data_IF_101937257718
#
_entry.id   IF_101937257718
#
_cell.length_a   1.000
_cell.length_b   1.000
_cell.length_c   1.000
_cell.angle_alpha   90.00
_cell.angle_beta   90.00
_cell.angle_gamma   90.00
#
_symmetry.space_group_name_H-M   'P 1'
#
loop_
_entity.id
_entity.type
_entity.pdbx_description
1 polymer ?
#
# COMPACT_ATOMS: atom_id res chain seq x y z
N UNK A 1 -1.35 -29.19 -8.85
CA UNK A 1 -2.62 -27.91 -8.50
C UNK A 1 -3.26 -27.04 -10.07
N UNK A 2 -4.05 -27.41 -10.57
CA UNK A 2 -4.10 -26.45 -11.81
C UNK A 2 -4.49 -25.05 -11.08
N UNK A 3 -3.83 -24.30 -11.57
CA UNK A 3 -4.05 -22.49 -11.45
C UNK A 3 -5.11 -22.64 -12.01
N UNK A 4 -6.33 -22.02 -11.34
CA UNK A 4 -7.67 -21.45 -11.97
C UNK A 4 -7.55 -19.79 -12.98
N UNK A 5 -8.20 -19.74 -14.10
CA UNK A 5 -8.26 -18.75 -14.63
C UNK A 5 -8.53 -17.17 -13.70
N UNK A 6 -8.86 -16.98 -12.31
CA UNK A 6 -9.19 -16.17 -12.20
C UNK A 6 -8.13 -15.55 -11.19
N UNK A 7 -7.35 -16.51 -10.38
CA UNK A 7 -6.56 -16.43 -9.60
C UNK A 7 -5.17 -15.94 -10.73
N UNK A 8 -4.84 -16.57 -11.97
CA UNK A 8 -3.92 -16.17 -12.68
C UNK A 8 -4.14 -14.67 -12.86
N UNK A 9 -5.24 -14.47 -13.69
CA UNK A 9 -5.88 -12.74 -13.48
C UNK A 9 -5.76 -11.85 -12.35
N UNK A 10 -5.88 -12.51 -11.38
CA UNK A 10 -5.62 -12.03 -10.03
C UNK A 10 -4.03 -11.86 -10.06
N UNK A 11 -2.96 -12.69 -9.73
CA UNK A 11 -1.90 -12.50 -9.75
C UNK A 11 -1.16 -11.63 -10.71
N UNK A 12 -1.62 -11.66 -11.72
CA UNK A 12 -1.34 -10.96 -12.88
C UNK A 12 -1.24 -9.28 -12.97
N UNK A 13 -2.68 -9.03 -12.16
CA UNK A 13 -2.83 -7.74 -11.88
C UNK A 13 -1.96 -7.12 -10.83
N UNK A 14 -2.14 -7.83 -9.77
CA UNK A 14 -1.51 -8.05 -8.31
C UNK A 14 0.42 -6.83 -8.58
N UNK A 15 0.39 -8.53 -9.87
CA UNK A 15 2.46 -8.17 -10.10
C UNK A 15 2.30 -7.06 -11.28
N UNK A 16 1.71 -6.13 -11.95
CA UNK A 16 1.74 -5.42 -12.52
C UNK A 16 1.65 -4.29 -11.50
N UNK A 17 0.81 -4.02 -10.85
CA UNK A 17 0.46 -2.97 -10.04
C UNK A 17 0.99 -2.76 -8.49
N UNK A 18 1.99 -3.94 -8.30
CA UNK A 18 3.08 -3.54 -7.07
C UNK A 18 3.66 -2.61 -7.41
N UNK A 19 5.04 -2.56 -8.61
CA UNK A 19 5.96 -1.81 -8.31
C UNK A 19 5.66 0.07 -8.62
N UNK A 20 4.46 0.28 -8.54
CA UNK A 20 4.25 1.96 -9.12
C UNK A 20 4.32 2.27 -7.52
N UNK A 21 3.33 2.08 -6.76
CA UNK A 21 3.28 2.72 -5.35
C UNK A 21 4.86 2.21 -4.43
N UNK A 22 5.31 1.23 -4.69
CA UNK A 22 6.76 0.43 -4.31
C UNK A 22 7.65 1.85 -4.41
N UNK A 23 8.11 2.02 -5.66
CA UNK A 23 8.96 2.73 -6.08
C UNK A 23 8.69 4.25 -5.80
N UNK A 24 7.33 4.65 -5.70
CA UNK A 24 7.02 6.09 -5.11
C UNK A 24 7.41 6.23 -3.95
N UNK A 25 6.93 5.02 -2.71
CA UNK A 25 7.12 5.76 -1.39
C UNK A 25 8.48 5.22 -0.89
N UNK A 26 9.59 3.79 -1.83
CA UNK A 26 10.62 3.63 -1.18
C UNK A 26 11.79 4.81 -1.92
N UNK A 27 12.07 5.07 -2.89
CA UNK A 27 12.67 5.97 -3.45
C UNK A 27 12.33 7.36 -4.50
N UNK A 28 11.62 7.35 -4.95
CA UNK A 28 10.77 8.64 -5.41
C UNK A 28 10.51 9.94 -4.99
N UNK A 29 9.56 9.69 -3.48
CA UNK A 29 9.02 10.65 -2.67
C UNK A 29 10.14 10.78 -1.37
N UNK A 30 10.70 9.75 -0.89
CA UNK A 30 12.16 9.58 0.24
C UNK A 30 13.10 11.12 -0.28
N UNK A 31 13.59 10.75 -1.66
CA UNK A 31 14.46 11.50 -2.01
C UNK A 31 13.92 13.20 -2.81
N UNK A 32 12.84 13.06 -2.99
CA UNK A 32 11.85 14.35 -3.09
C UNK A 32 12.04 14.84 -2.39
N UNK A 33 11.66 14.72 -0.92
CA UNK A 33 11.00 15.07 -0.16
C UNK A 33 11.92 15.83 0.89
N UNK A 34 13.39 15.07 1.16
CA UNK A 34 14.86 15.40 1.39
C UNK A 34 15.40 16.53 0.82
N UNK A 35 15.03 16.21 -0.77
CA UNK A 35 16.55 17.55 -1.69
C UNK A 35 15.02 18.83 -2.29
N UNK A 36 13.71 18.65 -2.30
CA UNK A 36 12.75 19.99 -2.64
C UNK A 36 12.09 20.55 -0.86
N UNK A 37 11.28 19.46 -0.66
CA UNK A 37 10.62 19.84 0.71
C UNK A 37 11.25 20.11 1.60
N UNK A 38 12.49 19.65 1.95
CA UNK A 38 13.01 19.87 3.49
C UNK A 38 14.49 19.67 3.32
N UNK A 39 15.06 20.20 2.92
CA UNK A 39 16.77 20.04 2.33
C UNK A 39 17.56 19.97 4.03
N UNK A 40 16.85 20.65 4.96
CA UNK A 40 17.49 20.57 6.43
C UNK A 40 17.12 19.57 6.92
N UNK A 41 17.30 18.84 7.59
CA UNK A 41 16.52 17.40 8.72
C UNK A 41 15.67 17.08 7.74
N UNK A 42 15.46 16.93 6.52
CA UNK A 42 14.26 16.23 5.89
C UNK A 42 14.41 14.17 6.31
N UNK A 43 15.66 14.48 6.39
CA UNK A 43 15.91 12.65 6.34
C UNK A 43 15.36 12.13 7.75
N UNK A 44 15.37 13.11 8.90
CA UNK A 44 14.61 13.01 10.37
C UNK A 44 13.46 12.93 10.40
N UNK A 45 13.05 14.08 9.84
CA UNK A 45 11.24 14.60 9.70
C UNK A 45 10.83 12.53 8.99
N UNK A 46 11.25 12.44 7.54
CA UNK A 46 10.70 11.03 6.84
C UNK A 46 10.80 9.98 7.72
N UNK A 47 12.03 9.81 8.19
CA UNK A 47 11.86 8.57 9.28
C UNK A 47 10.74 8.52 10.47
N UNK A 48 10.10 9.91 11.43
CA UNK A 48 9.33 9.87 11.72
C UNK A 48 8.21 9.50 11.08
N UNK A 49 7.37 10.17 10.21
CA UNK A 49 6.41 10.25 9.23
C UNK A 49 6.38 8.69 8.98
N UNK A 50 7.14 7.90 8.29
CA UNK A 50 7.18 6.70 7.91
C UNK A 50 7.02 5.69 8.91
N UNK A 51 7.34 6.02 10.33
CA UNK A 51 7.56 5.24 11.57
C UNK A 51 6.14 5.61 12.09
N UNK A 52 5.74 6.66 11.99
CA UNK A 52 4.17 6.88 12.34
C UNK A 52 3.22 6.29 11.62
N UNK A 53 3.41 6.09 10.21
CA UNK A 53 2.28 5.64 9.02
C UNK A 53 2.54 3.89 9.16
N UNK A 54 3.62 3.48 9.52
CA UNK A 54 4.01 2.33 9.49
C UNK A 54 3.12 1.68 11.10
N UNK A 55 2.91 2.59 11.68
CA UNK A 55 2.63 2.16 13.26
C UNK A 55 0.95 2.31 13.35
N UNK A 56 0.49 3.06 12.44
CA UNK A 56 -0.56 3.18 12.03
C UNK A 56 -1.46 2.01 11.24
N UNK A 57 -0.45 1.50 9.97
CA UNK A 57 -1.03 0.58 9.33
C UNK A 57 -0.71 -0.61 9.68
N UNK A 58 0.35 -1.33 11.46
CA UNK A 58 -0.09 -2.53 12.06
C UNK A 58 -0.72 -2.33 12.76
N UNK A 59 -1.26 -1.12 13.79
CA UNK A 59 -2.73 -1.29 14.08
C UNK A 59 -4.32 -1.58 13.09
N UNK A 60 -4.02 -1.17 12.02
CA UNK A 60 -5.31 -0.83 11.23
C UNK A 60 -5.46 -2.12 10.29
N UNK A 61 -4.16 -2.59 9.93
CA UNK A 61 -4.65 -4.02 9.27
C UNK A 61 -5.30 -4.96 9.81
N UNK A 62 -4.60 -5.57 10.83
CA UNK A 62 -5.55 -6.68 11.78
C UNK A 62 -7.03 -6.69 11.58
N UNK A 63 -7.45 -5.41 12.09
CA UNK A 63 -9.09 -4.91 11.73
C UNK A 63 -9.51 -4.84 10.26
N UNK A 64 -8.45 -4.23 9.33
CA UNK A 64 -9.58 -4.04 7.82
C UNK A 64 -9.67 -4.86 7.38
N UNK A 65 -8.20 -6.35 7.79
CA UNK A 65 -7.98 -7.35 7.16
C UNK A 65 -9.56 -8.40 7.42
N UNK A 66 -9.41 -8.58 9.29
CA UNK A 66 -10.70 -9.18 9.32
C UNK A 66 -11.88 -8.78 8.88
N UNK A 67 -11.99 -7.49 8.88
CA UNK A 67 -13.43 -7.34 7.69
C UNK A 67 -13.78 -7.37 6.22
N UNK A 68 -12.85 -7.58 5.50
CA UNK A 68 -11.92 -8.09 4.24
C UNK A 68 -12.55 -9.30 4.18
N UNK A 69 -11.93 -9.90 5.00
CA UNK A 69 -11.90 -11.66 5.00
C UNK A 69 -13.25 -12.19 5.40
N UNK A 70 -14.14 -11.43 6.02
CA UNK A 70 -15.80 -11.88 6.79
C UNK A 70 -15.93 -12.12 4.91
N UNK A 71 -17.33 -13.41 4.83
CA UNK A 71 -17.43 -13.84 3.57
C UNK A 71 -18.30 -13.46 2.97
N UNK A 72 -18.00 -12.69 1.65
CA UNK A 72 -18.75 -11.77 0.68
C UNK A 72 -18.32 -10.77 0.80
N UNK A 73 -17.54 -9.93 1.58
CA UNK A 73 -16.94 -8.87 1.83
C UNK A 73 -15.89 -8.33 0.62
N UNK A 74 -15.35 -8.98 -0.01
CA UNK A 74 -13.88 -8.57 -0.62
C UNK A 74 -13.74 -8.34 -1.89
N UNK A 75 -15.26 -8.27 -2.82
CA UNK A 75 -15.44 -7.38 -4.02
C UNK A 75 -16.37 -6.25 -3.48
N UNK A 76 -16.61 -5.88 -2.37
CA UNK A 76 -17.10 -4.41 -1.49
C UNK A 76 -15.97 -4.09 -1.27
N UNK A 77 -15.14 -4.12 -0.69
CA UNK A 77 -13.86 -4.04 -0.32
C UNK A 77 -13.08 -3.49 -1.75
N UNK A 78 -13.03 -4.22 -2.49
CA UNK A 78 -12.37 -3.61 -4.04
C UNK A 78 -12.83 -2.79 -4.69
N UNK A 79 -13.90 -2.70 -4.29
CA UNK A 79 -14.74 -1.70 -4.99
C UNK A 79 -14.34 -0.30 -4.67
N UNK A 80 -14.82 -0.50 -3.27
CA UNK A 80 -14.14 0.94 -1.99
C UNK A 80 -13.00 1.09 -2.22
N UNK A 81 -12.04 0.47 -2.43
CA UNK A 81 -10.19 0.67 -2.58
C UNK A 81 -10.36 1.30 -3.66
N UNK A 82 -10.65 0.98 -4.92
CA UNK A 82 -11.20 1.35 -6.14
C UNK A 82 -11.13 3.04 -6.53
N UNK A 83 -12.46 3.17 -6.03
CA UNK A 83 -13.11 4.39 -5.64
C UNK A 83 -12.23 5.48 -4.79
N UNK A 84 -12.06 4.78 -3.34
CA UNK A 84 -10.93 6.14 -2.98
C UNK A 84 -9.73 6.42 -3.15
N UNK A 85 -9.26 5.13 -4.10
CA UNK A 85 -7.60 5.00 -4.72
C UNK A 85 -7.67 5.82 -6.02
#
# INVERSE_FOLDING_TARGET
MRLKTPLLSWSLYDWASSPVPTLHATFIFSVFFTTAVMPEGGSVAWAWMTSAAALLVAIAAPILGRLADQRGSAKTFLGLATILG
#
